data_IF_363503917442
#
_entry.id   IF_363503917442
#
_cell.length_a   1.000
_cell.length_b   1.000
_cell.length_c   1.000
_cell.angle_alpha   90.00
_cell.angle_beta   90.00
_cell.angle_gamma   90.00
#
_symmetry.space_group_name_H-M   'P 1'
#
loop_
_entity.id
_entity.type
_entity.pdbx_description
1 polymer ?
#
# COMPACT_ATOMS: atom_id res chain seq x y z
N UNK A 1 9.09 1.02 -10.36
CA UNK A 1 9.05 2.38 -10.30
C UNK A 1 9.47 2.98 -8.99
N UNK A 2 10.92 4.09 -8.90
CA UNK A 2 11.36 5.12 -8.08
C UNK A 2 11.48 5.72 -8.16
N UNK A 3 11.06 6.89 -7.25
CA UNK A 3 10.97 7.97 -6.90
C UNK A 3 11.26 8.62 -5.40
N UNK A 4 11.34 9.85 -5.40
CA UNK A 4 12.20 10.16 -4.48
C UNK A 4 11.08 11.61 -3.41
N UNK A 5 9.73 11.14 -4.03
CA UNK A 5 8.85 12.04 -3.50
C UNK A 5 7.58 10.90 -3.81
N UNK A 6 6.38 11.90 -4.11
CA UNK A 6 4.90 11.06 -3.99
C UNK A 6 5.08 10.42 -5.54
N UNK A 7 4.46 9.16 -5.09
CA UNK A 7 3.86 8.56 -6.48
C UNK A 7 2.23 8.52 -6.09
N UNK A 8 1.89 8.66 -7.42
CA UNK A 8 -0.21 8.96 -7.22
C UNK A 8 -0.31 7.90 -8.41
N UNK A 9 -1.35 6.57 -8.30
CA UNK A 9 -1.02 5.49 -9.22
C UNK A 9 -2.88 4.97 -9.00
N UNK A 10 -3.14 5.67 -10.74
CA UNK A 10 -4.27 5.14 -10.97
C UNK A 10 -4.44 3.98 -11.95
N UNK A 11 -3.46 3.01 -12.17
CA UNK A 11 -3.75 2.19 -13.37
C UNK A 11 -3.10 0.74 -12.67
N UNK A 12 -2.78 0.27 -13.48
CA UNK A 12 -1.96 -0.99 -13.08
C UNK A 12 -0.49 -1.19 -12.83
N UNK A 13 0.45 -1.36 -11.67
CA UNK A 13 1.70 -1.46 -11.68
C UNK A 13 2.06 -2.37 -11.25
N UNK A 14 3.17 -3.04 -11.68
CA UNK A 14 3.49 -4.80 -11.43
C UNK A 14 5.25 -4.59 -11.07
N UNK A 15 5.65 -4.85 -10.22
CA UNK A 15 6.94 -4.94 -9.53
C UNK A 15 7.13 -4.09 -8.46
N UNK A 16 8.29 -3.85 -8.57
CA UNK A 16 9.06 -2.99 -7.31
C UNK A 16 8.88 -1.42 -7.67
N UNK A 17 8.25 -1.05 -6.19
CA UNK A 17 7.62 0.21 -6.49
C UNK A 17 8.29 0.67 -5.14
N UNK A 18 9.06 1.80 -5.12
CA UNK A 18 10.20 2.57 -3.78
C UNK A 18 9.35 4.03 -4.01
N UNK A 19 8.98 4.65 -2.94
CA UNK A 19 8.96 5.89 -3.24
C UNK A 19 9.25 6.87 -1.44
N UNK A 20 8.86 7.40 -1.25
CA UNK A 20 8.59 8.28 -0.36
C UNK A 20 6.74 8.47 0.08
N UNK A 21 6.17 8.86 -0.43
CA UNK A 21 4.81 8.69 -0.26
C UNK A 21 4.41 7.70 -1.31
N UNK A 22 3.59 6.94 -1.53
CA UNK A 22 2.52 6.26 -2.48
C UNK A 22 1.30 6.43 -2.19
N UNK A 23 0.70 6.83 -2.71
CA UNK A 23 -0.85 7.01 -3.02
C UNK A 23 -1.68 6.12 -4.21
N UNK A 24 -2.66 5.44 -3.66
CA UNK A 24 -2.90 4.49 -4.79
C UNK A 24 -4.44 4.61 -5.07
N UNK A 25 -4.87 5.15 -5.75
CA UNK A 25 -6.38 5.53 -6.00
C UNK A 25 -7.26 4.23 -6.65
N UNK A 26 -8.70 4.76 -6.07
CA UNK A 26 -9.65 3.49 -6.15
C UNK A 26 -9.49 2.24 -7.52
N UNK A 27 -9.23 2.78 -8.49
CA UNK A 27 -8.89 2.06 -9.78
C UNK A 27 -7.54 1.65 -9.99
N UNK A 28 -6.49 2.22 -9.19
CA UNK A 28 -5.03 1.38 -8.73
C UNK A 28 -5.54 0.15 -8.56
N UNK A 29 -4.35 -0.74 -9.31
CA UNK A 29 -3.92 -2.38 -8.90
C UNK A 29 -2.08 -2.15 -9.10
N UNK A 30 -1.91 -2.78 -8.00
CA UNK A 30 -0.63 -3.18 -7.70
C UNK A 30 -0.37 -4.71 -7.07
N UNK A 31 0.93 -5.01 -8.24
CA UNK A 31 1.29 -6.09 -7.84
C UNK A 31 2.87 -6.27 -7.39
N UNK A 32 3.00 -6.76 -6.43
CA UNK A 32 4.95 -6.73 -6.70
C UNK A 32 5.13 -6.39 -4.92
N UNK A 33 6.34 -5.79 -4.91
CA UNK A 33 6.70 -5.02 -3.92
C UNK A 33 6.69 -3.97 -3.78
N UNK A 34 6.13 -2.91 -2.26
CA UNK A 34 6.41 -1.58 -2.26
C UNK A 34 7.14 -1.69 -1.09
N UNK A 35 8.03 -0.71 -1.21
CA UNK A 35 8.46 0.12 -0.15
C UNK A 35 8.19 1.60 -0.16
N UNK A 36 7.72 2.11 0.76
CA UNK A 36 7.69 3.39 1.15
C UNK A 36 7.52 3.98 2.81
N UNK A 37 7.71 5.04 2.90
CA UNK A 37 7.47 5.91 4.54
C UNK A 37 6.21 5.97 4.44
N UNK A 38 5.58 6.15 3.45
CA UNK A 38 3.94 6.66 3.42
C UNK A 38 3.43 5.88 2.75
N UNK A 39 2.03 5.53 2.99
CA UNK A 39 1.57 4.41 1.81
C UNK A 39 0.21 4.71 2.22
N UNK A 40 -1.13 5.68 1.10
CA UNK A 40 -2.36 5.53 1.00
C UNK A 40 -2.89 4.91 0.17
N UNK A 41 -3.64 3.82 0.11
CA UNK A 41 -4.24 3.02 -0.99
C UNK A 41 -5.89 3.18 -0.85
N UNK A 42 -6.06 3.36 -2.02
CA UNK A 42 -8.03 2.83 -2.21
C UNK A 42 -7.72 2.03 -3.08
N UNK A 43 -7.28 1.10 -3.85
CA UNK A 43 -7.25 0.45 -4.39
C UNK A 43 -6.60 -0.97 -4.08
N UNK A 44 -6.47 -2.02 -5.02
CA UNK A 44 -6.29 -3.17 -4.54
C UNK A 44 -4.77 -3.14 -4.27
N UNK A 45 -3.97 -4.17 -3.87
CA UNK A 45 -2.47 -4.38 -3.54
C UNK A 45 -2.30 -5.78 -3.45
N UNK A 46 -1.51 -6.25 -3.90
CA UNK A 46 -1.16 -7.84 -3.92
C UNK A 46 0.22 -7.61 -3.88
N UNK A 47 0.85 -8.77 -3.15
CA UNK A 47 2.38 -8.75 -2.78
C UNK A 47 2.81 -8.49 -1.93
N UNK A 48 3.86 -7.77 -1.23
CA UNK A 48 5.08 -7.04 0.15
C UNK A 48 4.50 -5.56 -0.05
N UNK A 49 4.40 -5.49 1.04
CA UNK A 49 4.19 -3.90 1.39
C UNK A 49 5.15 -3.39 2.49
N UNK A 50 6.16 -2.28 2.77
CA UNK A 50 6.84 -2.44 3.39
C UNK A 50 7.31 -0.85 3.18
N UNK A 51 6.70 -0.51 5.01
CA UNK A 51 6.02 1.21 5.04
C UNK A 51 6.03 1.70 6.50
N UNK A 52 6.19 2.84 6.78
CA UNK A 52 6.32 3.03 7.96
C UNK A 52 4.73 3.47 8.41
N UNK A 53 4.62 4.21 7.62
CA UNK A 53 2.71 4.46 7.95
C UNK A 53 1.71 4.17 6.40
N UNK A 54 1.02 3.16 7.13
CA UNK A 54 -0.02 2.55 5.90
C UNK A 54 -1.68 3.37 6.81
N UNK A 55 -2.15 3.44 5.27
CA UNK A 55 -3.31 4.38 5.50
C UNK A 55 -4.20 3.16 4.48
N UNK A 56 -5.10 2.62 5.16
CA UNK A 56 -6.10 1.75 4.27
C UNK A 56 -7.93 2.66 3.98
N UNK A 57 -8.12 2.80 3.32
CA UNK A 57 -9.30 3.84 2.97
C UNK A 57 -10.20 2.54 2.86
N UNK A 58 -11.67 3.32 2.25
CA UNK A 58 -13.06 2.72 2.72
C UNK A 58 -12.85 1.68 1.64
N UNK A 59 -12.79 2.19 0.32
CA UNK A 59 -12.45 1.02 -0.69
C UNK A 59 -11.63 -0.31 -0.93
N UNK A 60 -10.22 0.32 -0.12
CA UNK A 60 -9.14 -0.18 -0.41
C UNK A 60 -9.66 -2.09 0.33
N UNK A 61 -8.64 -2.93 -0.72
CA UNK A 61 -8.53 -4.47 -0.48
C UNK A 61 -7.13 -4.82 -0.66
N UNK A 62 -6.68 -5.55 0.72
CA UNK A 62 -5.52 -5.86 0.36
C UNK A 62 -5.39 -7.20 0.82
N UNK A 63 -4.47 -8.12 -0.14
CA UNK A 63 -4.26 -9.34 -0.20
C UNK A 63 -2.66 -9.60 -0.20
N UNK A 64 -1.96 -9.36 1.13
CA UNK A 64 -0.78 -9.61 1.15
C UNK A 64 0.04 -9.59 2.06
N UNK A 65 1.21 -9.48 2.50
CA UNK A 65 1.95 -9.63 3.60
C UNK A 65 2.48 -8.37 3.95
N UNK A 66 2.20 -7.89 5.20
CA UNK A 66 2.71 -6.44 5.27
C UNK A 66 3.74 -6.26 6.30
N UNK A 67 4.41 -5.27 6.21
CA UNK A 67 5.55 -5.04 8.08
C UNK A 67 5.39 -3.27 7.68
N UNK A 68 4.32 -3.01 8.64
CA UNK A 68 4.51 -1.46 9.04
C UNK A 68 4.49 -1.32 10.56
N UNK A 69 4.87 0.65 11.08
CA UNK A 69 5.48 0.72 12.18
C UNK A 69 3.97 1.29 12.19
N UNK A 70 2.98 1.36 11.91
CA UNK A 70 1.78 2.17 11.97
C UNK A 70 0.39 1.60 10.95
N UNK A 71 -0.36 1.55 11.31
CA UNK A 71 -1.51 0.64 10.46
C UNK A 71 -2.87 1.44 10.69
N UNK A 72 -3.55 2.41 9.90
CA UNK A 72 -4.88 2.99 9.55
C UNK A 72 -5.51 2.48 9.07
N UNK A 73 -6.45 1.42 9.33
CA UNK A 73 -8.10 1.10 8.39
C UNK A 73 -9.28 1.86 8.76
N UNK A 74 -9.64 2.37 7.69
CA UNK A 74 -10.81 3.05 7.96
C UNK A 74 -12.04 1.57 7.46
N UNK A 75 -12.82 2.33 8.21
CA UNK A 75 -14.07 1.37 7.87
C UNK A 75 -14.68 0.61 6.71
N UNK A 76 -14.83 -0.52 6.34
CA UNK A 76 -15.06 -0.80 5.08
C UNK A 76 -14.27 -1.25 4.59
N UNK A 77 -12.61 -1.06 5.13
CA UNK A 77 -11.55 -2.02 4.31
C UNK A 77 -11.59 -3.34 4.47
N UNK A 78 -11.29 -3.90 3.39
CA UNK A 78 -10.89 -5.24 3.14
C UNK A 78 -9.49 -5.63 3.76
N UNK A 79 -9.10 -6.72 4.65
CA UNK A 79 -7.75 -6.76 4.83
C UNK A 79 -7.91 -8.75 4.99
N UNK A 80 -6.72 -9.05 4.15
CA UNK A 80 -6.44 -10.62 3.85
C UNK A 80 -4.74 -10.13 4.07
N UNK A 81 -4.31 -12.07 4.47
CA UNK A 81 -3.46 -12.17 4.42
C UNK A 81 -2.45 -11.49 5.75
N UNK A 82 -1.46 -11.52 5.93
CA UNK A 82 -0.95 -11.22 7.47
C UNK A 82 0.01 -10.21 7.37
N UNK A 83 -0.30 -9.62 8.35
CA UNK A 83 0.09 -8.29 9.16
C UNK A 83 1.15 -8.08 10.13
N UNK A 84 2.03 -7.60 9.99
CA UNK A 84 3.23 -7.67 10.88
C UNK A 84 3.11 -5.70 11.41
N UNK A 85 2.41 -5.46 12.64
CA UNK A 85 2.14 -4.05 13.19
C UNK A 85 3.76 -3.85 14.10
N UNK A 86 4.20 -2.50 14.01
CA UNK A 86 5.58 -2.42 14.93
C UNK A 86 6.51 -2.73 14.53
N UNK A 87 7.35 -2.11 15.89
CA UNK A 87 9.19 -2.62 15.17
C UNK A 87 9.77 -3.83 15.13
#
# INVERSE_FOLDING_TARGET
>A
VQSQGDVVISGSVKGNVAAKAVDVKDSGLIAGNITSEELLTEGKIKGKIKATSVNLKLTSSTDTHMVSNTLVVETGATLLGKFKIGA
#
